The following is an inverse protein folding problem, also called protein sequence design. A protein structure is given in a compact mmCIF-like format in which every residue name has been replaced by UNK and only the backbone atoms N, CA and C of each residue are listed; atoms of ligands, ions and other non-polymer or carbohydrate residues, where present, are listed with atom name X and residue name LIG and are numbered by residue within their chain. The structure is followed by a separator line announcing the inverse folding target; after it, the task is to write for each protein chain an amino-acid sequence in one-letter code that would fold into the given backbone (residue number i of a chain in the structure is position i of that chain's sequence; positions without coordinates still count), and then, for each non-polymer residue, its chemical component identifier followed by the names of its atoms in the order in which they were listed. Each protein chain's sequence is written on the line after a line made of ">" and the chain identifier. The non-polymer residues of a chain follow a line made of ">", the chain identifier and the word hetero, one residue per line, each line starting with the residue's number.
data_IF_375780589718
#
_entry.id   IF_375780589718
#
_cell.length_a   1.000
_cell.length_b   1.000
_cell.length_c   1.000
_cell.angle_alpha   90.00
_cell.angle_beta   90.00
_cell.angle_gamma   90.00
#
_symmetry.space_group_name_H-M   'P 1'
#
loop_
_entity.id
_entity.type
_entity.pdbx_description
1 polymer ?
#
# COMPACT_ATOMS: atom_id res chain seq x y z
N UNK A 1 0.32 49.74 7.98
CA UNK A 1 1.46 49.28 7.95
C UNK A 1 0.74 47.27 7.82
N UNK A 2 -0.11 46.93 7.28
CA UNK A 2 -0.43 45.85 8.00
C UNK A 2 0.01 44.28 7.50
N UNK A 3 0.54 43.87 8.36
CA UNK A 3 1.28 42.01 8.08
C UNK A 3 0.17 41.07 8.63
N UNK A 4 0.01 40.73 6.69
CA UNK A 4 -1.28 39.53 6.27
C UNK A 4 -0.64 38.28 7.28
N UNK A 5 -1.49 37.77 7.88
CA UNK A 5 -0.96 36.40 8.31
C UNK A 5 -1.53 35.70 7.18
N UNK A 6 -0.38 34.66 6.36
CA UNK A 6 -0.18 33.34 6.05
C UNK A 6 -0.68 32.47 6.64
N UNK A 7 -1.76 31.91 6.68
CA UNK A 7 -2.55 30.68 6.89
C UNK A 7 -1.43 29.70 5.99
N UNK A 8 -0.70 28.27 7.21
CA UNK A 8 -0.21 27.83 6.31
C UNK A 8 -1.58 26.49 6.93
N UNK A 9 -2.20 25.82 5.68
CA UNK A 9 -3.46 25.00 5.73
C UNK A 9 -2.25 24.06 5.21
N UNK A 10 -1.47 23.39 5.73
CA UNK A 10 -0.19 22.18 5.42
C UNK A 10 -1.13 21.29 5.06
N UNK A 11 -2.07 21.13 3.93
CA UNK A 11 -2.97 20.11 3.67
C UNK A 11 -1.73 18.98 3.10
N UNK A 12 -1.01 18.04 3.95
CA UNK A 12 0.13 16.68 3.93
C UNK A 12 -0.95 15.50 2.65
N UNK A 13 -0.83 16.42 1.75
CA UNK A 13 -1.77 15.47 0.37
C UNK A 13 -0.30 14.98 -0.54
N UNK A 14 0.98 15.34 0.08
CA UNK A 14 1.71 14.60 -0.65
C UNK A 14 2.57 13.39 -0.49
N UNK A 15 2.01 12.08 0.30
CA UNK A 15 2.25 10.91 0.49
C UNK A 15 1.51 9.88 -0.70
N UNK A 16 0.41 10.56 -0.95
CA UNK A 16 -0.91 9.07 -1.52
C UNK A 16 -0.85 9.44 -2.73
N UNK A 17 0.14 10.10 -3.64
CA UNK A 17 -0.16 10.13 -5.30
C UNK A 17 0.90 9.44 -5.64
N UNK A 18 2.14 8.70 -5.08
CA UNK A 18 3.23 7.72 -5.38
C UNK A 18 2.45 6.27 -5.73
N UNK A 19 2.21 6.10 -4.56
CA UNK A 19 1.61 4.23 -4.24
C UNK A 19 0.17 4.46 -4.93
N UNK A 20 -0.23 4.79 -5.60
CA UNK A 20 -1.60 4.94 -6.06
C UNK A 20 -0.96 4.86 -7.75
N UNK A 21 -0.01 5.66 -8.07
CA UNK A 21 0.77 5.77 -9.72
C UNK A 21 1.44 4.48 -9.81
N UNK A 22 2.35 3.79 -8.95
CA UNK A 22 2.84 3.02 -8.82
C UNK A 22 2.48 1.44 -8.55
N UNK A 23 1.49 1.23 -7.86
CA UNK A 23 0.60 0.22 -7.36
C UNK A 23 0.34 -0.02 -9.01
N UNK A 24 -0.63 1.14 -9.44
CA UNK A 24 -1.35 1.00 -10.71
C UNK A 24 -0.44 0.31 -12.15
N UNK A 25 0.43 1.15 -12.25
CA UNK A 25 1.68 0.26 -12.87
C UNK A 25 2.17 -1.28 -12.79
N UNK A 26 1.94 -1.96 -11.63
CA UNK A 26 2.30 -3.23 -11.64
C UNK A 26 1.02 -3.86 -11.14
N UNK A 27 0.08 -3.51 -11.31
CA UNK A 27 -1.03 -3.62 -11.66
C UNK A 27 -1.80 -3.85 -13.45
N UNK A 28 -1.33 -3.19 -13.84
CA UNK A 28 -1.65 -3.31 -15.19
C UNK A 28 -0.66 -4.27 -16.02
N UNK A 29 0.45 -4.32 -15.32
CA UNK A 29 1.43 -5.62 -15.64
C UNK A 29 1.01 -6.76 -15.69
N UNK A 30 0.40 -6.97 -14.39
CA UNK A 30 -0.19 -8.21 -13.95
C UNK A 30 -1.48 -8.60 -14.47
N UNK A 31 -1.95 -7.80 -14.91
CA UNK A 31 -3.15 -7.77 -15.35
C UNK A 31 -2.67 -8.35 -17.14
N UNK A 32 -1.79 -7.75 -17.66
CA UNK A 32 -1.26 -7.93 -19.38
C UNK A 32 -1.17 -9.12 -19.11
N UNK A 33 0.10 -9.48 -18.47
CA UNK A 33 0.42 -11.02 -17.85
C UNK A 33 -0.88 -12.08 -17.82
N UNK A 34 -1.83 -12.07 -17.59
CA UNK A 34 -2.83 -12.71 -17.16
C UNK A 34 -3.65 -12.86 -18.18
N UNK A 35 -4.20 -11.69 -19.21
CA UNK A 35 -4.85 -11.63 -20.51
C UNK A 35 -4.08 -12.52 -21.29
N UNK A 36 -2.49 -12.36 -21.26
CA UNK A 36 -1.26 -13.72 -22.33
C UNK A 36 -2.09 -15.66 -22.18
N UNK A 37 -2.51 -15.52 -21.23
CA UNK A 37 -3.00 -17.22 -20.48
C UNK A 37 -4.31 -17.35 -20.85
N UNK A 38 -4.95 -16.24 -21.40
CA UNK A 38 -6.43 -16.06 -21.32
C UNK A 38 -7.51 -15.96 -19.67
N UNK A 39 -6.84 -15.56 -18.44
CA UNK A 39 -7.01 -15.21 -17.29
C UNK A 39 -7.50 -13.74 -16.84
N UNK A 40 -8.37 -13.70 -16.60
CA UNK A 40 -9.11 -12.27 -16.19
C UNK A 40 -8.66 -11.99 -14.73
N UNK A 41 -8.22 -10.85 -14.12
CA UNK A 41 -8.18 -10.75 -12.47
C UNK A 41 -9.35 -11.21 -11.75
N UNK A 42 -9.54 -12.07 -10.79
CA UNK A 42 -10.43 -12.19 -10.32
C UNK A 42 -10.06 -11.81 -8.37
N UNK A 43 -11.30 -11.86 -7.84
CA UNK A 43 -11.18 -11.57 -6.71
C UNK A 43 -11.23 -13.15 -5.80
N UNK A 44 -10.27 -13.30 -5.31
CA UNK A 44 -10.76 -14.58 -4.49
C UNK A 44 -12.02 -14.95 -3.97
N UNK A 45 -12.45 -16.18 -3.77
CA UNK A 45 -14.08 -16.55 -3.26
C UNK A 45 -13.69 -15.95 -1.29
N UNK A 46 -14.08 -15.20 -0.80
CA UNK A 46 -14.36 -14.70 0.81
C UNK A 46 -14.95 -15.91 0.71
N UNK A 47 -14.30 -16.75 1.81
CA UNK A 47 -14.30 -17.84 2.42
C UNK A 47 -15.51 -17.79 3.88
N UNK A 48 -17.09 -18.16 4.05
CA UNK A 48 -17.97 -17.79 5.13
C UNK A 48 -17.30 -17.26 6.43
N UNK A 49 -15.96 -18.02 6.51
CA UNK A 49 -15.33 -18.24 8.20
C UNK A 49 -13.72 -17.92 8.06
N UNK A 50 -13.03 -16.97 7.65
CA UNK A 50 -11.84 -16.80 8.28
C UNK A 50 -11.74 -16.19 9.18
N UNK A 51 -10.24 -16.88 9.67
CA UNK A 51 -10.40 -16.86 11.16
C UNK A 51 -8.99 -15.89 11.58
N UNK A 52 -7.99 -15.75 10.80
CA UNK A 52 -7.37 -15.14 10.79
C UNK A 52 -7.20 -13.91 10.71
N UNK A 53 -7.64 -12.88 9.85
CA UNK A 53 -7.62 -12.01 8.87
C UNK A 53 -9.05 -11.41 8.52
N UNK A 54 -9.55 -10.60 8.46
CA UNK A 54 -10.82 -10.26 7.82
C UNK A 54 -10.40 -9.68 6.58
N UNK A 55 -10.73 -10.37 4.94
CA UNK A 55 -10.21 -9.27 3.72
C UNK A 55 -11.10 -8.04 4.02
N UNK A 56 -10.53 -6.84 3.75
CA UNK A 56 -10.55 -5.41 3.46
C UNK A 56 -11.56 -5.45 2.55
N UNK A 57 -12.87 -4.72 2.69
CA UNK A 57 -13.61 -4.71 2.02
C UNK A 57 -13.12 -4.27 0.59
N UNK A 58 -13.67 -4.88 -0.70
CA UNK A 58 -13.70 -4.12 -2.01
C UNK A 58 -14.35 -4.29 -2.82
N UNK A 59 -14.31 -3.34 -3.73
CA UNK A 59 -15.74 -3.71 -5.01
C UNK A 59 -14.86 -4.12 -6.20
N UNK A 60 -13.75 -4.03 -6.40
CA UNK A 60 -12.90 -4.44 -7.59
C UNK A 60 -11.64 -5.12 -7.41
N UNK A 61 -11.64 -6.31 -8.25
CA UNK A 61 -9.93 -6.89 -8.13
C UNK A 61 -9.03 -5.91 -7.93
N UNK A 62 -8.83 -5.09 -8.83
CA UNK A 62 -7.70 -4.02 -8.09
C UNK A 62 -7.47 -3.81 -6.33
N UNK A 63 -9.06 -3.36 -6.34
CA UNK A 63 -8.78 -2.80 -5.00
C UNK A 63 -9.04 -3.81 -4.01
N UNK A 64 -9.19 -4.88 -4.11
CA UNK A 64 -8.81 -6.05 -3.85
C UNK A 64 -7.43 -6.38 -3.07
N UNK A 65 -6.55 -6.61 -3.99
CA UNK A 65 -5.20 -6.62 -4.40
C UNK A 65 -4.25 -5.44 -3.58
N UNK A 66 -5.17 -3.88 -3.95
CA UNK A 66 -4.18 -3.49 -3.40
C UNK A 66 -4.42 -3.22 -1.91
N UNK A 67 -5.50 -3.46 -1.44
CA UNK A 67 -5.99 -3.43 0.52
C UNK A 67 -5.49 -4.20 1.05
N UNK A 68 -5.40 -6.28 0.20
CA UNK A 68 -4.72 -7.22 1.19
C UNK A 68 -3.92 -7.69 0.96
N UNK A 69 -3.46 -7.32 -0.73
CA UNK A 69 -1.90 -8.05 -0.31
C UNK A 69 -0.84 -6.77 -0.89
N UNK A 70 -0.75 -5.71 -1.32
CA UNK A 70 0.17 -4.63 -1.68
C UNK A 70 0.47 -3.33 0.03
N UNK A 71 -0.71 -3.17 0.54
CA UNK A 71 -0.59 -2.54 1.87
C UNK A 71 0.36 -3.25 2.62
N UNK A 72 -0.17 -4.21 2.98
CA UNK A 72 -0.06 -5.43 4.54
C UNK A 72 1.37 -5.66 3.61
N UNK A 73 1.46 -5.57 2.84
CA UNK A 73 3.10 -6.18 2.46
C UNK A 73 3.84 -5.16 2.31
N UNK A 74 4.04 -3.65 1.69
CA UNK A 74 4.84 -2.58 2.28
C UNK A 74 5.10 -2.03 3.89
N UNK A 75 4.05 -2.06 4.04
CA UNK A 75 3.95 -1.59 6.38
C UNK A 75 4.61 -2.83 6.52
N UNK A 76 5.09 -4.28 6.10
CA UNK A 76 5.80 -5.14 6.64
C UNK A 76 7.35 -5.09 6.58
N UNK A 77 7.44 -4.73 5.08
CA UNK A 77 8.86 -4.07 4.60
C UNK A 77 9.73 -2.82 5.27
N UNK A 78 8.22 -1.92 5.63
CA UNK A 78 8.63 -0.90 6.22
C UNK A 78 9.18 -1.49 7.89
N UNK A 79 8.71 -1.85 8.65
CA UNK A 79 8.34 -2.41 10.12
C UNK A 79 9.54 -2.95 9.94
N UNK A 80 9.89 -4.10 8.94
CA UNK A 80 11.19 -4.65 9.20
C UNK A 80 12.85 -3.98 8.81
N UNK A 81 12.56 -2.97 8.18
CA UNK A 81 13.68 -2.20 7.89
C UNK A 81 14.01 -1.73 8.86
N UNK A 82 12.83 -0.69 9.64
CA UNK A 82 12.98 0.37 10.48
C UNK A 82 13.68 -0.55 11.59
N UNK A 83 13.20 -1.47 12.20
CA UNK A 83 13.46 -2.84 12.84
C UNK A 83 15.12 -2.74 12.83
N UNK A 84 15.39 -3.58 12.09
CA UNK A 84 16.61 -3.84 11.36
C UNK A 84 17.84 -2.58 11.41
N UNK A 85 17.18 -1.33 11.36
CA UNK A 85 18.17 -0.26 11.36
C UNK A 85 18.44 0.33 12.68
N UNK A 86 16.77 0.28 13.15
CA UNK A 86 17.15 0.67 14.97
C UNK A 86 18.39 -0.30 15.46
N UNK A 87 18.39 -1.49 15.68
CA UNK A 87 19.21 -2.62 16.12
C UNK A 87 20.87 -1.98 15.77
N UNK A 88 20.69 -1.82 14.18
CA UNK A 88 21.97 -1.25 13.82
C UNK A 88 22.31 0.05 14.56
N UNK A 89 21.42 0.26 14.41
CA UNK A 89 22.11 2.13 15.00
C UNK A 89 22.09 2.05 16.81
N UNK A 90 21.84 0.98 17.21
CA UNK A 90 21.68 0.83 18.74
C UNK A 90 23.05 0.15 19.15
N UNK A 91 23.48 -0.71 17.85
CA UNK A 91 25.25 -1.24 18.13
C UNK A 91 26.02 -0.22 17.86
N UNK A 92 26.23 0.65 17.14
CA UNK A 92 26.84 1.65 17.23
C UNK A 92 27.19 2.97 18.03
N UNK A 93 26.31 3.07 19.00
CA UNK A 93 26.41 3.54 20.14
C UNK A 93 25.94 2.78 21.46
N UNK A 94 26.78 2.14 22.07
CA UNK A 94 26.58 1.64 23.48
C UNK A 94 26.61 2.57 24.46
#
# INVERSE_FOLDING_TARGET
>A
MQWSKRSKTSTNQKGMTCMETDFGTIYSQAVSMAEKIGIEPSKPRIAGRQQLRYNAPASTPYEYHKRNLAIPFLDHINENLHTRLQVWQKRQHP
#
